data_IF_594702299998
#
_entry.id   IF_594702299998
#
_cell.length_a   1.000
_cell.length_b   1.000
_cell.length_c   1.000
_cell.angle_alpha   90.00
_cell.angle_beta   90.00
_cell.angle_gamma   90.00
#
_symmetry.space_group_name_H-M   'P 1'
#
loop_
_entity.id
_entity.type
_entity.pdbx_description
1 polymer ?
#
# COMPACT_ATOMS: atom_id res chain seq x y z
N UNK A 1 35.00 48.71 -21.91
CA UNK A 1 34.47 48.91 -20.30
C UNK A 1 32.68 48.42 -20.26
N UNK A 2 31.53 49.17 -20.75
CA UNK A 2 30.47 49.02 -20.69
C UNK A 2 29.85 48.46 -21.58
N UNK A 3 30.56 47.80 -22.91
CA UNK A 3 29.71 46.99 -23.66
C UNK A 3 29.80 45.70 -22.65
N UNK A 4 30.71 45.30 -21.51
CA UNK A 4 30.61 43.81 -21.48
C UNK A 4 29.43 43.77 -20.24
N UNK A 5 28.87 44.72 -19.42
CA UNK A 5 27.39 45.59 -18.98
C UNK A 5 26.17 44.95 -19.74
N UNK A 6 26.45 45.01 -20.88
CA UNK A 6 24.66 44.66 -21.69
C UNK A 6 24.93 43.44 -22.04
N UNK A 7 25.89 42.79 -21.79
CA UNK A 7 25.70 40.91 -22.22
C UNK A 7 25.62 40.13 -21.61
N UNK A 8 26.11 40.61 -19.64
CA UNK A 8 25.44 40.11 -18.68
C UNK A 8 24.05 40.33 -18.35
N UNK A 9 23.07 41.30 -18.90
CA UNK A 9 21.80 41.52 -18.54
C UNK A 9 21.19 41.16 -19.60
N UNK A 10 21.21 40.91 -20.66
CA UNK A 10 20.88 39.83 -21.84
C UNK A 10 20.80 38.19 -21.45
N UNK A 11 21.85 37.75 -20.72
CA UNK A 11 21.87 36.21 -20.14
C UNK A 11 21.42 35.78 -19.21
N UNK A 12 21.30 37.03 -18.12
CA UNK A 12 20.14 37.16 -16.80
C UNK A 12 19.03 36.97 -17.71
N UNK A 13 18.36 37.48 -18.48
CA UNK A 13 16.85 37.79 -18.73
C UNK A 13 16.19 36.77 -19.53
N UNK A 14 17.41 35.71 -20.00
CA UNK A 14 16.64 34.53 -21.08
C UNK A 14 16.56 33.10 -19.87
N UNK A 15 17.59 33.41 -18.87
CA UNK A 15 17.00 32.32 -17.64
C UNK A 15 15.93 32.37 -16.50
N UNK A 16 15.07 33.69 -17.27
CA UNK A 16 13.51 33.72 -16.60
C UNK A 16 12.59 33.08 -17.68
N UNK A 17 12.61 32.45 -18.26
CA UNK A 17 11.41 31.47 -18.87
C UNK A 17 11.08 30.22 -18.65
N UNK A 18 11.41 30.02 -17.18
CA UNK A 18 10.32 29.32 -16.88
C UNK A 18 9.07 29.53 -16.71
N UNK A 19 8.44 29.47 -18.51
CA UNK A 19 6.98 29.85 -18.43
C UNK A 19 6.30 28.56 -17.86
N UNK A 20 5.40 28.67 -16.73
CA UNK A 20 4.48 27.71 -16.06
C UNK A 20 3.59 26.64 -16.99
N UNK A 21 4.81 25.50 -16.22
CA UNK A 21 4.35 24.31 -17.32
C UNK A 21 2.95 24.00 -15.90
N UNK A 22 1.92 24.56 -15.77
CA UNK A 22 0.81 24.08 -15.13
C UNK A 22 0.54 22.64 -15.97
N UNK A 23 1.10 21.57 -15.45
CA UNK A 23 0.75 20.09 -16.12
C UNK A 23 -0.55 19.83 -16.72
N UNK A 24 -1.55 20.88 -15.59
CA UNK A 24 -3.03 20.41 -15.14
C UNK A 24 -3.92 21.69 -15.71
N UNK A 25 -3.19 22.25 -16.92
CA UNK A 25 -3.96 23.44 -18.25
C UNK A 25 -4.71 21.49 -18.26
N UNK A 26 -6.48 22.01 -17.97
CA UNK A 26 -7.52 21.35 -18.46
C UNK A 26 -7.15 21.69 -20.67
N UNK A 27 -6.76 20.72 -21.15
CA UNK A 27 -7.35 20.50 -22.53
C UNK A 27 -8.84 20.35 -22.29
N UNK A 28 -9.28 21.42 -23.19
CA UNK A 28 -10.54 21.44 -23.05
C UNK A 28 -11.52 20.34 -24.60
N UNK A 29 -10.36 19.84 -24.75
CA UNK A 29 -11.26 18.29 -25.55
C UNK A 29 -10.56 17.00 -24.83
N UNK A 30 -11.65 16.13 -24.79
CA UNK A 30 -11.02 14.65 -24.90
C UNK A 30 -9.77 14.41 -25.40
N UNK A 31 -8.88 14.78 -25.67
CA UNK A 31 -7.16 14.08 -26.49
C UNK A 31 -7.32 12.56 -25.58
N UNK A 32 -7.81 11.86 -26.75
CA UNK A 32 -7.88 10.90 -26.52
C UNK A 32 -6.54 10.35 -25.75
N UNK A 33 -6.12 9.80 -24.22
CA UNK A 33 -5.14 9.23 -23.78
C UNK A 33 -4.96 7.90 -24.45
N UNK A 34 -3.54 8.27 -24.66
CA UNK A 34 -2.90 6.76 -25.12
C UNK A 34 -3.58 5.16 -24.19
N UNK A 35 -3.23 4.01 -24.68
CA UNK A 35 -4.05 3.01 -23.48
C UNK A 35 -2.62 3.03 -22.59
N UNK A 36 -1.52 3.13 -22.80
CA UNK A 36 -0.19 2.95 -21.84
C UNK A 36 -0.37 4.24 -20.73
N UNK A 37 -0.97 5.50 -21.00
CA UNK A 37 -1.38 6.51 -20.12
C UNK A 37 -2.62 6.39 -19.52
N UNK A 38 -3.63 5.93 -19.92
CA UNK A 38 -4.91 5.14 -19.54
C UNK A 38 -4.47 3.98 -18.08
N UNK A 39 -3.84 2.94 -18.73
CA UNK A 39 -3.10 1.45 -17.61
C UNK A 39 -2.71 2.34 -16.60
N UNK A 40 -1.98 2.96 -16.88
CA UNK A 40 -0.58 3.73 -16.06
C UNK A 40 -1.85 4.43 -14.56
N UNK A 41 -2.69 5.33 -15.14
CA UNK A 41 -3.59 6.24 -14.23
C UNK A 41 -4.17 5.56 -14.08
N UNK A 42 -5.05 4.00 -14.58
CA UNK A 42 -5.89 3.12 -13.90
C UNK A 42 -4.66 2.72 -12.72
N UNK A 43 -4.21 2.12 -13.10
CA UNK A 43 -3.22 1.18 -12.16
C UNK A 43 -2.74 2.17 -10.90
N UNK A 44 -2.49 3.19 -10.87
CA UNK A 44 -2.13 4.33 -9.98
C UNK A 44 -3.45 4.84 -9.41
N UNK A 45 -4.82 4.52 -9.55
CA UNK A 45 -5.87 4.42 -9.36
C UNK A 45 -6.41 3.67 -8.00
N UNK A 46 -5.80 2.27 -8.69
CA UNK A 46 -6.18 0.91 -7.87
C UNK A 46 -5.29 0.94 -6.63
N UNK A 47 -3.75 1.24 -6.68
CA UNK A 47 -2.91 1.29 -5.95
C UNK A 47 -3.09 2.47 -4.87
N UNK A 48 -3.65 3.69 -5.25
CA UNK A 48 -4.38 4.60 -4.34
C UNK A 48 -5.62 4.07 -3.82
N UNK A 49 -6.16 3.33 -3.64
CA UNK A 49 -7.52 2.92 -3.25
C UNK A 49 -9.04 3.75 -3.70
N UNK A 50 -8.30 4.13 -4.71
CA UNK A 50 -9.54 5.27 -5.73
C UNK A 50 -10.27 4.43 -6.87
N UNK A 51 -9.84 3.40 -7.30
CA UNK A 51 -10.62 2.36 -7.64
C UNK A 51 -10.56 1.01 -6.94
N UNK A 52 -11.57 0.37 -6.96
CA UNK A 52 -11.56 -1.02 -5.51
C UNK A 52 -12.56 -1.50 -6.19
N UNK A 53 -12.71 -2.80 -5.79
CA UNK A 53 -14.14 -3.67 -6.27
C UNK A 53 -14.01 -4.08 -8.01
N UNK A 54 -12.81 -3.81 -9.04
CA UNK A 54 -12.76 -4.76 -9.61
C UNK A 54 -12.76 -6.05 -9.91
N UNK A 55 -13.68 -6.47 -10.51
CA UNK A 55 -13.58 -7.67 -10.91
C UNK A 55 -11.93 -8.60 -11.95
N UNK A 56 -11.84 -8.03 -12.56
CA UNK A 56 -10.70 -7.89 -13.69
C UNK A 56 -9.86 -7.00 -14.10
N UNK A 57 -8.81 -6.98 -14.55
CA UNK A 57 -7.95 -5.93 -14.83
C UNK A 57 -8.94 -5.57 -16.24
N UNK A 58 -8.65 -4.22 -16.98
CA UNK A 58 -9.58 -3.42 -18.54
C UNK A 58 -8.69 -4.28 -19.38
N UNK A 59 -9.31 -4.89 -20.27
CA UNK A 59 -9.07 -5.94 -21.61
C UNK A 59 -7.73 -4.90 -22.33
N UNK A 60 -7.96 -3.79 -21.89
CA UNK A 60 -7.09 -2.74 -23.21
C UNK A 60 -5.47 -2.82 -21.79
N UNK A 61 -5.84 -3.06 -21.35
CA UNK A 61 -4.52 -2.51 -19.90
C UNK A 61 -3.59 -4.04 -19.93
N UNK A 62 -3.81 -5.35 -20.51
CA UNK A 62 -2.96 -6.40 -20.42
C UNK A 62 -1.63 -6.35 -20.56
N UNK A 63 -1.55 -5.68 -21.91
CA UNK A 63 0.17 -5.49 -22.66
C UNK A 63 0.93 -4.53 -21.52
N UNK A 64 0.09 -3.26 -21.04
CA UNK A 64 0.63 -2.37 -20.26
C UNK A 64 0.87 -3.08 -18.99
N UNK A 65 0.34 -4.21 -18.35
CA UNK A 65 0.37 -4.71 -17.24
C UNK A 65 1.32 -5.85 -17.36
N UNK A 66 1.87 -6.32 -18.84
CA UNK A 66 2.65 -7.25 -18.53
C UNK A 66 3.60 -6.57 -18.72
N UNK A 67 4.02 -5.54 -19.70
CA UNK A 67 5.15 -4.03 -19.64
C UNK A 67 5.76 -3.90 -18.23
N UNK A 68 4.53 -3.76 -17.56
CA UNK A 68 5.05 -3.18 -15.68
C UNK A 68 5.66 -4.30 -15.27
N UNK A 69 5.25 -5.72 -15.11
CA UNK A 69 5.42 -6.99 -14.30
C UNK A 69 6.83 -7.25 -15.05
N UNK A 70 7.10 -7.58 -16.29
CA UNK A 70 8.54 -7.51 -16.81
C UNK A 70 9.78 -6.93 -16.98
N UNK A 71 9.05 -5.61 -16.97
CA UNK A 71 9.77 -4.22 -16.90
C UNK A 71 10.95 -4.18 -15.51
N UNK A 72 11.38 -2.88 -15.33
CA UNK A 72 11.98 -2.13 -14.46
C UNK A 72 10.80 -1.66 -12.93
N UNK A 73 9.71 -1.44 -13.70
CA UNK A 73 9.13 -0.78 -12.61
C UNK A 73 8.55 -1.31 -11.43
N UNK A 74 7.64 -2.44 -11.53
CA UNK A 74 7.62 -3.70 -10.62
C UNK A 74 8.30 -3.55 -9.40
N UNK A 75 9.87 -4.52 -9.86
CA UNK A 75 10.87 -4.21 -9.00
C UNK A 75 11.43 -2.88 -8.55
N UNK A 76 11.39 -1.86 -8.88
CA UNK A 76 11.61 -0.49 -8.44
C UNK A 76 10.69 -0.21 -7.45
N UNK A 77 9.15 -0.78 -7.91
CA UNK A 77 8.01 0.30 -6.63
C UNK A 77 8.41 -0.66 -5.69
N UNK A 78 8.59 -2.05 -6.02
CA UNK A 78 8.83 -3.30 -5.06
C UNK A 78 10.07 -2.70 -3.36
N UNK A 79 11.01 -2.44 -4.56
CA UNK A 79 12.53 -1.65 -3.74
C UNK A 79 11.81 -1.20 -3.31
N UNK A 80 10.87 0.30 -3.59
CA UNK A 80 11.30 1.34 -2.74
C UNK A 80 10.11 1.50 -1.69
N UNK A 81 8.95 0.60 -1.36
CA UNK A 81 8.65 -0.35 -0.86
C UNK A 81 9.64 -0.64 0.55
N UNK A 82 9.96 -1.43 -0.03
CA UNK A 82 10.66 -1.95 1.46
C UNK A 82 11.63 -1.22 1.59
N UNK A 83 12.60 -0.29 0.77
CA UNK A 83 13.17 0.45 1.83
C UNK A 83 13.18 1.14 2.41
N UNK A 84 11.48 1.60 2.37
CA UNK A 84 10.99 2.64 3.65
C UNK A 84 10.41 1.88 4.67
N UNK A 85 9.92 0.71 4.19
CA UNK A 85 9.72 -0.43 5.65
C UNK A 85 10.90 -0.43 6.28
N UNK A 86 12.55 -0.79 6.38
CA UNK A 86 13.12 -0.83 6.63
C UNK A 86 13.99 0.41 7.05
N UNK A 87 14.22 1.41 6.44
CA UNK A 87 14.46 2.99 7.34
C UNK A 87 13.59 3.50 8.02
N UNK A 88 12.16 2.96 8.41
CA UNK A 88 11.46 3.08 9.48
C UNK A 88 11.68 2.40 10.43
N UNK A 89 11.78 0.66 10.14
CA UNK A 89 12.18 0.09 11.29
C UNK A 89 13.73 -0.23 11.83
N UNK A 90 14.53 0.54 11.31
CA UNK A 90 16.27 0.54 11.43
C UNK A 90 15.99 1.49 13.04
N UNK A 91 14.94 2.86 12.90
CA UNK A 91 15.92 4.01 13.74
C UNK A 91 14.84 4.09 14.80
N UNK A 92 14.42 2.61 15.10
CA UNK A 92 13.00 2.50 16.42
C UNK A 92 13.88 1.50 17.36
N UNK A 93 14.01 1.46 18.51
CA UNK A 93 14.48 0.80 19.65
C UNK A 93 13.27 0.00 19.61
N UNK A 94 14.43 -1.42 19.83
CA UNK A 94 13.66 -2.66 19.42
C UNK A 94 13.45 -3.47 20.94
N UNK A 95 12.62 -3.93 21.10
CA UNK A 95 11.67 -4.59 22.37
C UNK A 95 11.08 -5.78 21.89
N UNK A 96 11.41 -7.09 22.85
CA UNK A 96 11.06 -8.66 22.81
C UNK A 96 9.96 -8.85 22.00
N UNK A 97 9.02 -8.20 21.90
CA UNK A 97 7.90 -8.65 21.25
C UNK A 97 7.46 -7.51 19.70
N UNK A 98 8.56 -6.95 19.37
CA UNK A 98 7.66 -5.53 18.56
C UNK A 98 8.20 -6.78 17.10
N UNK A 99 7.03 -6.45 16.61
CA UNK A 99 6.77 -7.29 15.49
C UNK A 99 6.41 -6.76 14.38
N UNK A 100 7.19 -7.15 12.51
CA UNK A 100 6.23 -6.89 11.51
C UNK A 100 5.41 -8.23 11.20
N UNK A 101 4.38 -7.85 10.81
CA UNK A 101 3.35 -8.53 9.77
C UNK A 101 3.49 -8.29 8.40
N UNK A 102 3.52 -9.52 7.82
CA UNK A 102 3.26 -9.93 6.23
C UNK A 102 2.47 -10.59 6.05
N UNK A 103 1.96 -10.16 4.95
CA UNK A 103 1.22 -11.21 4.26
C UNK A 103 1.64 -11.72 3.51
N UNK A 104 1.18 -12.87 2.45
CA UNK A 104 1.85 -14.01 1.76
C UNK A 104 1.84 -13.82 0.66
N UNK A 105 0.51 -13.89 -0.17
CA UNK A 105 0.59 -13.97 -1.78
C UNK A 105 0.51 -12.34 -2.05
N UNK A 106 1.85 -12.50 -3.00
CA UNK A 106 1.88 -11.09 -3.56
C UNK A 106 2.54 -10.40 -2.78
N UNK A 107 3.07 -10.76 -1.62
CA UNK A 107 4.30 -9.73 -1.00
C UNK A 107 5.52 -10.87 -0.15
N UNK A 108 5.20 -11.88 -0.06
CA UNK A 108 6.59 -12.40 -0.30
C UNK A 108 6.34 -13.55 -0.61
N UNK A 109 5.95 -14.80 -1.45
CA UNK A 109 5.45 -15.61 -2.42
C UNK A 109 5.01 -14.33 -3.27
N UNK A 110 5.82 -14.62 -4.75
CA UNK A 110 4.82 -14.06 -5.65
C UNK A 110 3.86 -15.34 -6.41
N UNK A 111 2.60 -14.37 -6.78
CA UNK A 111 1.59 -14.91 -7.50
C UNK A 111 1.74 -14.78 -9.02
N UNK A 112 2.50 -14.01 -9.42
CA UNK A 112 2.99 -13.87 -10.77
C UNK A 112 3.07 -15.26 -11.69
N UNK A 113 3.55 -16.15 -11.88
CA UNK A 113 3.65 -17.34 -12.24
C UNK A 113 2.45 -17.76 -13.16
N UNK A 114 1.17 -18.02 -11.33
CA UNK A 114 0.26 -17.98 -11.86
C UNK A 114 -0.76 -17.16 -12.94
N UNK A 115 -0.74 -15.92 -12.37
CA UNK A 115 -1.40 -14.78 -13.53
C UNK A 115 -1.14 -14.70 -14.92
N UNK A 116 0.71 -14.98 -15.04
CA UNK A 116 0.92 -15.02 -16.71
C UNK A 116 0.26 -16.13 -17.25
N UNK A 117 -0.35 -17.26 -16.39
CA UNK A 117 -1.10 -17.89 -17.23
C UNK A 117 -2.63 -18.06 -17.31
N UNK A 118 -3.28 -17.08 -16.57
CA UNK A 118 -4.53 -16.59 -16.66
C UNK A 118 -4.82 -15.12 -17.08
N UNK A 119 -4.09 -14.63 -18.30
CA UNK A 119 -4.36 -13.28 -18.67
C UNK A 119 -3.53 -12.53 -17.82
N UNK A 120 -2.86 -12.20 -16.84
CA UNK A 120 -2.60 -11.03 -16.10
C UNK A 120 -3.32 -10.79 -15.15
N UNK A 121 -4.44 -11.44 -14.68
CA UNK A 121 -5.61 -10.72 -14.08
C UNK A 121 -6.91 -10.14 -15.28
N UNK A 122 -6.82 -10.71 -16.39
CA UNK A 122 -8.06 -10.18 -17.33
C UNK A 122 -9.34 -11.14 -17.10
N UNK A 123 -8.97 -12.34 -16.56
CA UNK A 123 -9.83 -13.47 -16.41
C UNK A 123 -10.14 -13.56 -15.33
N UNK A 124 -11.51 -13.27 -14.88
CA UNK A 124 -12.48 -13.98 -13.85
C UNK A 124 -11.09 -14.89 -12.56
N UNK A 125 -10.77 -14.47 -11.35
CA UNK A 125 -10.42 -15.19 -10.61
C UNK A 125 -11.06 -16.90 -10.43
N UNK A 126 -10.59 -17.81 -10.16
CA UNK A 126 -10.99 -18.65 -9.95
C UNK A 126 -9.98 -19.74 -8.53
N UNK A 127 -10.90 -19.42 -7.89
CA UNK A 127 -10.00 -20.61 -6.10
C UNK A 127 -9.50 -21.68 -6.32
N UNK A 128 -10.24 -22.49 -7.43
CA UNK A 128 -9.79 -24.06 -7.68
C UNK A 128 -8.69 -23.69 -8.06
N UNK A 129 -8.58 -23.18 -9.24
CA UNK A 129 -7.31 -23.43 -9.90
C UNK A 129 -6.01 -22.94 -9.36
N UNK A 130 -6.67 -21.79 -8.17
CA UNK A 130 -5.87 -21.01 -7.78
C UNK A 130 -4.84 -21.70 -6.44
N UNK A 131 -5.96 -22.86 -5.84
CA UNK A 131 -5.55 -23.26 -4.78
C UNK A 131 -4.36 -24.82 -5.32
N UNK A 132 -4.97 -25.54 -6.50
CA UNK A 132 -3.79 -26.63 -7.15
C UNK A 132 -2.83 -25.33 -7.50
N UNK A 133 -2.30 -24.19 -7.40
CA UNK A 133 -1.28 -23.87 -7.87
C UNK A 133 -0.53 -23.75 -6.50
N UNK A 134 -1.14 -23.16 -5.14
CA UNK A 134 -0.56 -23.07 -4.05
C UNK A 134 -0.48 -24.14 -3.62
N UNK A 135 -1.21 -25.70 -3.96
CA UNK A 135 -0.83 -26.66 -3.29
C UNK A 135 0.47 -27.75 -4.14
N UNK A 136 1.13 -27.00 -5.31
CA UNK A 136 2.28 -26.99 -5.69
C UNK A 136 3.52 -26.33 -4.68
N UNK A 137 3.58 -25.45 -4.37
CA UNK A 137 4.58 -25.34 -3.21
C UNK A 137 5.61 -24.29 -3.81
N UNK A 138 5.51 -23.85 -5.07
CA UNK A 138 6.85 -23.69 -6.06
C UNK A 138 6.77 -22.07 -6.23
N UNK A 139 5.72 -21.54 -5.29
CA UNK A 139 5.76 -19.73 -5.91
C UNK A 139 7.06 -19.32 -5.36
N UNK A 140 7.93 -18.60 -6.43
CA UNK A 140 9.23 -17.88 -6.12
C UNK A 140 8.58 -16.81 -4.85
N UNK A 141 10.21 -16.24 -4.01
CA UNK A 141 9.98 -14.78 -3.59
C UNK A 141 9.76 -13.86 -3.94
N UNK A 142 9.22 -12.83 -3.49
CA UNK A 142 9.71 -11.23 -4.04
C UNK A 142 10.82 -11.02 -3.74
N UNK A 143 12.14 -10.78 -4.37
CA UNK A 143 13.43 -10.37 -3.62
C UNK A 143 13.64 -9.58 -2.79
N UNK A 144 13.00 -8.49 -3.34
CA UNK A 144 13.15 -6.80 -2.56
C UNK A 144 12.19 -7.36 -0.89
N UNK A 145 11.18 -7.56 -1.38
CA UNK A 145 10.51 -8.12 0.09
C UNK A 145 11.46 -9.15 1.10
N UNK A 146 12.04 -10.36 0.29
CA UNK A 146 12.80 -11.22 1.00
C UNK A 146 14.37 -10.33 1.84
N UNK A 147 15.28 -9.75 1.12
CA UNK A 147 15.84 -8.62 1.46
C UNK A 147 15.28 -7.78 2.50
N UNK A 148 14.32 -7.03 2.59
CA UNK A 148 13.89 -6.66 3.67
C UNK A 148 13.47 -7.83 5.18
N UNK A 149 13.05 -8.75 4.73
CA UNK A 149 12.93 -9.38 5.91
C UNK A 149 14.40 -10.05 6.71
N UNK A 150 15.22 -10.30 5.81
CA UNK A 150 16.29 -10.37 6.20
C UNK A 150 16.97 -9.62 6.73
N UNK A 151 16.62 -8.43 6.84
CA UNK A 151 16.84 -6.57 7.60
C UNK A 151 16.36 -7.00 8.75
N UNK A 152 15.37 -7.36 8.72
CA UNK A 152 14.29 -7.27 10.12
C UNK A 152 14.18 -7.87 11.33
N UNK A 153 14.75 -9.21 10.73
CA UNK A 153 15.10 -10.58 11.53
C UNK A 153 16.94 -9.64 12.27
N UNK A 154 17.40 -9.34 11.17
CA UNK A 154 19.06 -8.74 12.13
C UNK A 154 18.65 -7.40 12.72
N UNK A 155 17.22 -7.26 12.66
CA UNK A 155 17.27 -5.85 13.89
C UNK A 155 16.73 -6.46 14.90
N UNK A 156 16.46 -7.66 15.32
CA UNK A 156 15.54 -8.55 16.52
C UNK A 156 14.07 -8.86 16.02
N UNK A 157 13.56 -7.71 14.87
CA UNK A 157 12.05 -7.88 14.83
C UNK A 157 11.44 -9.31 14.89
N UNK A 158 10.25 -9.83 15.32
CA UNK A 158 9.58 -10.76 14.95
C UNK A 158 8.97 -10.76 14.04
N UNK A 159 8.54 -11.48 13.22
CA UNK A 159 8.08 -12.28 12.33
C UNK A 159 6.79 -12.85 11.93
N UNK A 160 5.89 -12.22 11.48
CA UNK A 160 4.53 -13.22 11.71
C UNK A 160 3.60 -13.01 10.31
N UNK A 161 3.69 -14.01 9.75
CA UNK A 161 2.74 -14.08 8.50
C UNK A 161 1.45 -14.35 8.93
N UNK A 162 0.67 -13.35 7.72
CA UNK A 162 -1.13 -13.57 7.95
C UNK A 162 -1.47 -13.79 6.98
N UNK A 163 -1.94 -14.90 6.32
CA UNK A 163 -2.28 -15.18 4.89
C UNK A 163 -4.05 -15.46 5.29
N UNK A 164 -4.54 -15.23 3.82
CA UNK A 164 -5.71 -15.59 3.61
C UNK A 164 -6.07 -16.76 3.06
N UNK A 165 -4.52 -17.35 2.20
CA UNK A 165 -4.86 -19.03 2.25
C UNK A 165 -5.40 -19.76 3.70
N UNK A 166 -5.99 -21.21 3.59
CA UNK A 166 -7.01 -21.78 4.27
C UNK A 166 -5.76 -22.44 4.93
N UNK A 167 -6.23 -23.10 6.21
CA UNK A 167 -5.10 -23.42 7.23
C UNK A 167 -4.91 -25.49 6.60
N UNK A 168 -6.21 -26.07 5.58
CA UNK A 168 -5.53 -27.35 5.06
C UNK A 168 -3.85 -26.93 4.13
N UNK A 169 -3.71 -25.62 4.06
CA UNK A 169 -2.52 -25.35 3.05
C UNK A 169 -1.25 -24.67 3.95
N UNK A 170 -1.52 -24.98 5.22
CA UNK A 170 -0.58 -24.89 6.02
C UNK A 170 1.33 -25.61 6.01
N UNK A 171 0.77 -26.79 6.17
CA UNK A 171 2.58 -27.78 5.44
C UNK A 171 2.83 -27.58 4.11
N UNK A 172 2.02 -27.00 3.28
CA UNK A 172 2.57 -26.39 1.47
C UNK A 172 3.25 -24.97 1.78
N UNK A 173 2.25 -24.33 2.35
CA UNK A 173 3.06 -23.21 2.98
C UNK A 173 4.29 -22.49 3.59
N UNK A 174 4.49 -23.30 4.98
CA UNK A 174 5.96 -23.92 5.19
C UNK A 174 6.97 -23.87 4.27
N UNK A 175 6.94 -25.34 3.63
CA UNK A 175 7.75 -25.65 3.13
C UNK A 175 7.90 -24.73 1.26
N UNK A 176 7.39 -24.08 1.58
CA UNK A 176 6.77 -22.90 0.36
C UNK A 176 8.12 -21.88 0.91
N UNK A 177 7.75 -21.44 2.09
CA UNK A 177 8.20 -20.30 2.54
C UNK A 177 9.87 -20.33 2.58
N UNK A 178 10.23 -21.70 3.14
CA UNK A 178 11.51 -22.56 3.64
C UNK A 178 11.95 -22.19 2.14
N UNK A 179 11.93 -23.29 1.06
CA UNK A 179 12.38 -22.95 -0.06
C UNK A 179 12.08 -21.66 -0.74
N UNK A 180 11.40 -21.06 -0.45
CA UNK A 180 11.79 -19.59 -0.72
C UNK A 180 13.05 -18.56 -0.33
N UNK A 181 13.62 -18.75 0.75
CA UNK A 181 14.59 -18.75 1.80
C UNK A 181 14.07 -17.66 3.19
N UNK A 182 12.55 -17.78 3.52
CA UNK A 182 12.03 -17.79 4.43
C UNK A 182 12.25 -18.98 5.84
N UNK A 183 13.39 -18.65 6.57
CA UNK A 183 13.72 -19.61 7.53
C UNK A 183 12.95 -19.48 8.96
N UNK A 184 13.00 -18.30 9.68
CA UNK A 184 12.90 -18.03 10.62
C UNK A 184 11.56 -17.20 10.83
N UNK A 185 10.32 -17.24 11.75
CA UNK A 185 9.32 -16.69 12.41
C UNK A 185 8.57 -16.60 13.39
N UNK A 186 7.87 -16.04 13.75
CA UNK A 186 7.22 -16.48 15.29
C UNK A 186 6.03 -16.87 14.93
N UNK A 187 4.65 -16.75 14.15
CA UNK A 187 4.26 -17.30 13.89
C UNK A 187 3.92 -16.85 12.70
N UNK A 188 3.07 -18.97 11.99
CA UNK A 188 2.19 -18.19 10.62
C UNK A 188 0.53 -18.54 11.58
N UNK A 189 -0.51 -17.34 10.49
CA UNK A 189 -1.76 -17.74 10.51
C UNK A 189 -2.22 -17.59 9.31
N UNK A 190 -3.13 -18.50 9.55
CA UNK A 190 -3.98 -19.18 7.86
C UNK A 190 -5.75 -19.08 8.67
N UNK A 191 -6.29 -18.61 7.48
CA UNK A 191 -7.79 -18.24 7.89
C UNK A 191 -8.51 -19.95 7.73
N UNK A 192 -9.13 -20.13 8.94
CA UNK A 192 -9.96 -21.23 9.34
C UNK A 192 -11.01 -20.89 8.00
N UNK A 193 -11.21 -21.82 7.34
CA UNK A 193 -12.50 -21.83 6.53
C UNK A 193 -13.58 -22.11 7.43
N UNK A 194 -13.77 -22.67 8.73
CA UNK A 194 -14.89 -22.98 8.80
C UNK A 194 -15.42 -21.89 10.35
N UNK A 195 -14.56 -20.66 10.38
CA UNK A 195 -14.55 -19.72 11.42
C UNK A 195 -16.11 -18.75 10.69
N UNK A 196 -17.20 -18.67 11.08
CA UNK A 196 -18.19 -17.55 10.78
C UNK A 196 -17.84 -16.19 10.77
N UNK A 197 -17.32 -15.78 12.51
CA UNK A 197 -17.08 -14.74 12.63
C UNK A 197 -16.24 -13.74 11.87
N UNK A 198 -15.72 -14.51 10.29
CA UNK A 198 -14.54 -13.29 9.71
C UNK A 198 -14.97 -13.18 8.39
N UNK A 199 -16.05 -13.47 7.92
CA UNK A 199 -17.04 -13.16 6.30
C UNK A 199 -15.94 -12.88 5.51
N UNK A 200 -14.92 -11.66 5.55
CA UNK A 200 -13.36 -11.43 4.57
C UNK A 200 -12.61 -11.24 5.17
N UNK A 201 -11.52 -11.02 4.20
CA UNK A 201 -10.33 -10.62 4.22
C UNK A 201 -9.78 -9.40 5.35
N UNK A 202 -10.48 -8.67 5.28
CA UNK A 202 -10.22 -7.35 6.29
C UNK A 202 -10.85 -7.71 7.56
N UNK A 203 -12.34 -8.22 7.94
CA UNK A 203 -12.47 -8.84 8.75
C UNK A 203 -11.26 -9.89 9.64
N UNK A 204 -11.18 -11.02 8.65
CA UNK A 204 -10.04 -11.78 9.28
C UNK A 204 -8.84 -11.46 9.86
N UNK A 205 -8.32 -10.48 8.72
CA UNK A 205 -6.95 -10.12 9.35
C UNK A 205 -6.84 -9.36 10.29
N UNK A 206 -8.42 -8.33 10.28
CA UNK A 206 -8.22 -7.53 12.17
C UNK A 206 -8.38 -8.09 13.13
N UNK A 207 -9.37 -9.18 13.42
CA UNK A 207 -8.94 -10.24 14.16
C UNK A 207 -7.89 -11.22 14.38
N UNK A 208 -7.15 -11.29 13.33
CA UNK A 208 -5.80 -11.92 13.79
C UNK A 208 -4.71 -11.40 14.53
N UNK A 209 -5.22 -9.52 13.96
CA UNK A 209 -4.09 -8.64 14.14
C UNK A 209 -4.78 -8.37 16.08
N UNK A 210 -5.81 -8.24 16.28
CA UNK A 210 -6.37 -8.25 17.81
C UNK A 210 -5.69 -9.43 18.55
N UNK A 211 -5.51 -10.45 17.97
CA UNK A 211 -5.50 -11.74 19.04
C UNK A 211 -4.17 -11.59 19.29
N UNK A 212 -3.09 -10.98 18.10
CA UNK A 212 -1.85 -11.04 18.63
C UNK A 212 -1.70 -9.97 19.65
N UNK A 213 -2.07 -8.89 19.63
CA UNK A 213 -2.38 -7.40 20.76
C UNK A 213 -2.66 -8.25 21.77
N UNK A 214 -3.28 -8.82 22.48
CA UNK A 214 -3.95 -9.82 22.98
C UNK A 214 -2.98 -10.89 23.61
N UNK A 215 -2.41 -11.01 22.63
CA UNK A 215 -0.98 -12.00 23.40
C UNK A 215 0.50 -11.09 23.23
N UNK A 216 0.00 -9.55 23.65
CA UNK A 216 1.13 -9.05 24.09
C UNK A 216 2.21 -8.69 22.97
N UNK A 217 2.04 -9.05 21.56
CA UNK A 217 2.52 -9.03 20.66
C UNK A 217 2.79 -7.34 20.08
N UNK A 218 3.47 -6.00 20.03
CA UNK A 218 3.46 -4.81 19.52
C UNK A 218 3.41 -4.78 18.48
N UNK A 219 2.36 -4.64 17.68
CA UNK A 219 2.33 -4.66 15.62
C UNK A 219 3.85 -3.30 15.61
N UNK A 220 4.44 -3.24 14.77
CA UNK A 220 4.88 -2.03 14.67
C UNK A 220 5.01 -1.60 13.15
N UNK A 221 4.72 -2.57 12.22
CA UNK A 221 4.80 -2.93 10.44
C UNK A 221 4.08 -3.57 10.51
N UNK A 222 3.29 -3.42 9.18
CA UNK A 222 2.27 -4.39 8.21
C UNK A 222 2.96 -4.28 7.25
N UNK A 223 2.90 -5.01 5.82
CA UNK A 223 3.61 -4.74 4.91
C UNK A 223 2.75 -6.22 3.85
N UNK A 224 2.12 -5.81 3.10
CA UNK A 224 0.82 -5.96 2.25
C UNK A 224 0.80 -5.75 0.54
N UNK A 225 0.14 -6.37 -0.10
CA UNK A 225 0.09 -5.77 -0.91
C UNK A 225 -1.53 -5.92 -1.77
N UNK A 226 -2.62 -5.68 -0.69
CA UNK A 226 -3.46 -5.50 -0.61
C UNK A 226 -4.21 -4.84 -0.09
N UNK A 227 -4.45 -3.77 0.00
CA UNK A 227 -5.57 -2.98 0.88
C UNK A 227 -6.15 -3.90 2.57
N UNK A 228 -6.64 -4.51 1.48
CA UNK A 228 -7.53 -5.67 3.21
C UNK A 228 -6.54 -6.20 4.21
N UNK A 229 -5.51 -6.02 3.31
CA UNK A 229 -3.95 -6.31 4.53
C UNK A 229 -3.72 -5.48 5.66
N UNK A 230 -3.91 -3.86 5.22
CA UNK A 230 -3.60 -3.14 5.76
C UNK A 230 -4.80 -1.95 6.41
N UNK A 231 -6.04 -2.26 5.71
CA UNK A 231 -6.72 -1.84 6.68
C UNK A 231 -7.71 -2.46 7.64
N UNK A 232 -8.79 -1.69 8.74
CA UNK A 232 -9.60 -2.12 9.85
C UNK A 232 -8.75 -2.06 10.98
N UNK A 233 -9.29 -2.25 11.96
CA UNK A 233 -9.18 -2.03 13.39
C UNK A 233 -7.46 -3.00 13.43
N UNK A 234 -7.09 -2.69 14.78
CA UNK A 234 -5.76 -3.27 15.73
C UNK A 234 -4.82 -3.15 14.89
N UNK A 235 -4.54 -1.81 14.24
CA UNK A 235 -3.15 -1.24 13.82
C UNK A 235 -2.85 -0.11 14.85
N UNK A 236 -2.91 -0.18 15.48
CA UNK A 236 -2.69 1.18 16.59
C UNK A 236 -1.89 1.85 15.89
N UNK A 237 -0.79 1.94 16.18
CA UNK A 237 0.61 3.22 15.96
C UNK A 237 1.18 2.36 14.70
N UNK A 238 1.35 1.30 14.45
CA UNK A 238 1.76 0.65 13.32
C UNK A 238 2.01 0.99 12.10
N UNK A 239 2.93 1.50 11.47
CA UNK A 239 3.18 1.81 10.02
C UNK A 239 2.65 0.94 8.91
N UNK A 240 1.83 1.29 7.94
CA UNK A 240 1.54 0.61 6.80
C UNK A 240 2.22 0.36 5.49
N UNK A 241 2.47 -0.42 5.16
CA UNK A 241 3.30 -0.58 3.88
C UNK A 241 2.37 -1.14 2.49
N UNK A 242 2.45 -0.51 1.83
CA UNK A 242 1.62 -1.36 0.62
C UNK A 242 2.57 -1.56 -0.50
N UNK A 243 3.05 -2.49 -1.01
CA UNK A 243 3.05 -3.39 -2.09
C UNK A 243 2.61 -3.10 -3.11
N UNK A 244 3.06 -2.89 -4.93
CA UNK A 244 2.13 -2.80 -5.90
C UNK A 244 1.93 -4.23 -6.20
N UNK A 245 0.40 -4.66 -6.29
CA UNK A 245 -0.09 -5.42 -6.92
C UNK A 245 -0.86 -5.33 -8.05
N UNK A 246 -0.14 -5.69 -9.13
CA UNK A 246 -1.00 -5.00 -10.69
C UNK A 246 -2.02 -6.49 -11.07
N UNK A 247 -2.59 -7.17 -10.65
CA UNK A 247 -2.87 -8.42 -11.50
C UNK A 247 -4.66 -8.37 -10.92
N UNK A 248 -4.39 -8.12 -9.46
CA UNK A 248 -5.91 -8.72 -8.57
C UNK A 248 -6.19 -7.44 -7.77
N UNK A 249 -7.82 -7.28 -7.59
CA UNK A 249 -8.04 -6.91 -5.81
C UNK A 249 -8.60 -7.91 -4.98
N UNK A 250 -8.65 -7.92 -3.77
CA UNK A 250 -9.67 -8.65 -3.02
C UNK A 250 -9.84 -7.85 -2.23
N UNK A 251 -11.00 -7.28 -2.92
CA UNK A 251 -12.10 -6.45 -2.64
C UNK A 251 -13.29 -7.58 -1.67
N UNK A 252 -12.94 -7.21 -0.06
CA UNK A 252 -14.00 -7.43 0.35
C UNK A 252 -15.44 -6.24 0.13
N UNK A 253 -16.37 -6.73 -0.24
CA UNK A 253 -17.59 -6.48 -0.71
C UNK A 253 -18.16 -5.19 1.01
N UNK A 254 -17.27 -4.25 0.57
CA UNK A 254 -17.77 -3.21 1.67
C UNK A 254 -19.41 -3.02 1.33
N UNK A 255 -20.24 -4.09 2.11
CA UNK A 255 -21.83 -3.40 1.96
C UNK A 255 -21.56 -2.01 3.03
N UNK A 256 -22.13 -0.82 2.90
CA UNK A 256 -22.40 0.18 3.21
C UNK A 256 -22.50 0.33 5.02
N UNK A 257 -22.32 -0.58 6.00
CA UNK A 257 -22.32 -0.11 7.05
C UNK A 257 -21.27 0.28 8.14
N UNK A 258 -19.84 0.66 7.41
CA UNK A 258 -19.21 1.02 8.03
C UNK A 258 -18.38 2.13 7.76
N UNK A 259 -19.28 3.69 7.43
CA UNK A 259 -19.38 4.81 6.93
C UNK A 259 -19.70 5.70 8.04
N UNK A 260 -20.33 4.30 9.14
CA UNK A 260 -21.02 5.13 10.41
C UNK A 260 -19.81 5.60 11.69
N UNK A 261 -18.89 4.97 11.58
CA UNK A 261 -17.97 5.03 12.30
C UNK A 261 -16.63 6.25 12.60
N UNK A 262 -16.77 6.40 11.35
CA UNK A 262 -15.93 8.11 11.43
C UNK A 262 -16.35 9.06 12.61
N UNK A 263 -15.83 9.19 14.05
CA UNK A 263 -16.15 10.32 14.61
C UNK A 263 -15.62 11.49 13.80
N UNK A 264 -17.13 12.31 13.06
CA UNK A 264 -17.50 13.48 12.84
C UNK A 264 -16.39 14.56 13.75
N UNK A 265 -15.27 14.98 13.79
CA UNK A 265 -15.02 16.21 14.83
C UNK A 265 -15.35 17.53 13.82
N UNK A 266 -16.61 17.56 13.71
CA UNK A 266 -17.52 19.34 13.71
C UNK A 266 -17.12 20.12 14.43
N UNK A 267 -15.63 20.54 13.83
CA UNK A 267 -15.44 22.06 14.81
C UNK A 267 -16.40 22.55 13.68
N UNK A 268 -17.57 22.96 14.86
CA UNK A 268 -18.14 24.00 14.44
C UNK A 268 -17.62 25.68 15.32
N UNK A 269 -16.87 26.49 14.30
CA UNK A 269 -16.69 27.66 14.64
C UNK A 269 -17.90 28.39 14.78
N UNK A 270 -18.02 28.61 15.84
CA UNK A 270 -19.28 29.60 15.84
C UNK A 270 -18.80 30.96 16.50
N UNK A 271 -18.68 31.54 15.32
CA UNK A 271 -18.71 33.17 15.46
C UNK A 271 -19.89 33.57 16.10
N UNK A 272 -19.29 34.16 17.49
CA UNK A 272 -20.36 34.96 18.48
C UNK A 272 -19.87 36.32 17.79
N UNK A 273 -21.18 37.35 17.33
CA UNK A 273 -20.58 38.80 17.31
C UNK A 273 -21.10 39.29 18.49
N UNK A 274 -20.56 39.07 19.69
CA UNK A 274 -20.16 40.32 20.73
C UNK A 274 -20.49 41.93 20.13
N UNK A 275 -21.01 42.86 20.33
CA UNK A 275 -21.60 44.10 19.84
C UNK A 275 -21.08 44.78 20.36
N UNK A 276 -21.06 46.13 20.37
CA UNK A 276 -21.05 47.61 20.64
C UNK A 276 -19.61 47.88 19.86
N UNK A 277 -19.57 49.20 18.78
CA UNK A 277 -19.30 50.91 18.84
C UNK A 277 -18.06 50.57 18.50
N UNK A 278 -17.70 51.72 17.32
CA UNK A 278 -16.36 52.70 17.62
C UNK A 278 -15.29 52.17 17.07
N UNK A 279 -14.89 52.87 15.74
CA UNK A 279 -14.20 52.82 15.10
C UNK A 279 -12.31 53.21 15.45
N UNK A 280 -11.92 52.01 14.20
CA UNK A 280 -10.58 52.42 13.81
C UNK A 280 -9.22 52.40 14.47
N UNK A 281 -8.10 51.11 14.17
CA UNK A 281 -6.79 51.23 14.16
C UNK A 281 -6.37 49.69 15.30
N UNK A 282 -5.99 48.94 14.12
CA UNK A 282 -4.43 48.05 14.21
C UNK A 282 -4.47 47.62 15.54
N UNK A 283 -4.21 46.25 15.44
CA UNK A 283 -3.05 45.37 15.88
C UNK A 283 -3.15 43.76 15.97
N UNK A 284 -2.39 43.03 15.60
CA UNK A 284 -2.05 41.86 15.63
C UNK A 284 -2.80 41.10 16.46
N UNK A 285 -3.09 39.86 16.19
CA UNK A 285 -3.01 38.92 17.66
C UNK A 285 -2.46 37.32 16.59
N UNK A 286 -1.35 37.10 17.56
CA UNK A 286 -0.78 35.14 17.05
C UNK A 286 -1.79 34.74 18.28
N UNK A 287 -1.52 33.40 17.03
CA UNK A 287 -2.70 32.16 17.85
C UNK A 287 -1.21 31.47 18.04
N UNK A 288 -0.28 31.37 19.06
CA UNK A 288 0.76 30.43 19.26
C UNK A 288 -0.28 29.21 20.46
N UNK A 289 0.57 28.57 20.93
CA UNK A 289 0.09 27.49 22.07
C UNK A 289 -1.00 26.30 22.14
N UNK A 290 -0.96 25.47 22.47
CA UNK A 290 -0.38 24.07 22.95
C UNK A 290 -1.00 22.94 23.12
N UNK A 291 -0.17 21.99 23.19
CA UNK A 291 -0.44 20.48 23.17
C UNK A 291 -0.83 20.04 22.07
#
# INVERSE_FOLDING_TARGET
KVLVFFVATILVAWQCHAYDMFPLRMNTGYGARTPEVKCASWRLAVEAHNIFGFETIPEECVEATKEYIHGEQYRSDSKTVNQQAYFYARDLEVHPKDTFVFSIDGTVLSNIPYYKKHGYGVEKFNSTLYDEWVNKGNAPALPETLKNYNKLVSLGFKIIFLSGRTLDKQAVTEANLKKAGYHTWEKLILKDPQDPSTPNAVSYKTAAREKLIRQGYNIVGIIGDQWSDLLGGHRGESRTFKLPNPCTTFSSSFTSQQSSLLPIYLYVIRCVQIGALASLYVVSAVCQQVM
#
